data_IF_984685680008
#
_entry.id   IF_984685680008
#
_cell.length_a   1.000
_cell.length_b   1.000
_cell.length_c   1.000
_cell.angle_alpha   90.00
_cell.angle_beta   90.00
_cell.angle_gamma   90.00
#
_symmetry.space_group_name_H-M   'P 1'
#
loop_
_entity.id
_entity.type
_entity.pdbx_description
1 polymer ?
#
# COMPACT_ATOMS: atom_id res chain seq x y z
N UNK A 1 -16.30 3.49 -25.13
CA UNK A 1 -15.77 2.53 -24.44
C UNK A 1 -14.99 3.21 -23.79
N UNK A 2 -14.50 4.19 -22.92
CA UNK A 2 -13.63 4.62 -21.82
C UNK A 2 -14.91 4.78 -20.65
N UNK A 3 -16.37 4.68 -21.16
CA UNK A 3 -16.94 4.66 -19.65
C UNK A 3 -17.34 3.10 -18.93
N UNK A 4 -17.07 2.17 -20.18
CA UNK A 4 -17.19 1.36 -19.26
C UNK A 4 -16.33 1.25 -18.46
N UNK A 5 -15.25 1.24 -18.98
CA UNK A 5 -13.93 0.94 -17.96
C UNK A 5 -13.95 1.40 -17.09
N UNK A 6 -14.10 2.71 -17.20
CA UNK A 6 -14.31 3.56 -15.47
C UNK A 6 -15.34 2.87 -14.75
N UNK A 7 -16.59 2.83 -15.30
CA UNK A 7 -17.88 1.86 -14.27
C UNK A 7 -17.34 0.78 -14.01
N UNK A 8 -16.64 -0.36 -15.17
CA UNK A 8 -15.67 -1.36 -13.65
C UNK A 8 -14.78 -1.29 -12.74
N UNK A 9 -14.15 -0.19 -13.05
CA UNK A 9 -12.56 -0.08 -12.34
C UNK A 9 -13.58 0.45 -10.80
N UNK A 10 -14.46 1.52 -10.48
CA UNK A 10 -15.37 1.53 -9.49
C UNK A 10 -16.22 0.83 -8.68
N UNK A 11 -16.76 -0.10 -9.71
CA UNK A 11 -16.91 -1.52 -8.94
C UNK A 11 -16.27 -2.25 -8.55
N UNK A 12 -14.71 -2.50 -9.23
CA UNK A 12 -13.66 -3.05 -8.79
C UNK A 12 -13.18 -2.56 -7.22
N UNK A 13 -13.24 -1.73 -7.08
CA UNK A 13 -12.52 -0.36 -5.78
C UNK A 13 -13.92 -0.65 -4.94
N UNK A 14 -14.95 -0.56 -5.15
CA UNK A 14 -15.93 -0.50 -3.86
C UNK A 14 -16.09 -2.09 -3.63
N UNK A 15 -16.10 -3.45 -4.59
CA UNK A 15 -16.13 -4.38 -4.18
C UNK A 15 -14.49 -4.65 -2.96
N UNK A 16 -13.25 -4.09 -3.76
CA UNK A 16 -12.00 -4.49 -2.61
C UNK A 16 -12.41 -3.90 -1.23
N UNK A 17 -12.42 -2.20 -1.39
CA UNK A 17 -13.22 -1.82 -0.03
C UNK A 17 -14.13 -2.69 0.94
N UNK A 18 -14.92 -3.24 0.66
CA UNK A 18 -15.90 -3.95 1.24
C UNK A 18 -15.49 -4.73 1.70
N UNK A 19 -15.13 -6.08 0.53
CA UNK A 19 -14.62 -7.04 0.96
C UNK A 19 -13.34 -6.82 2.03
N UNK A 20 -12.41 -6.35 1.41
CA UNK A 20 -11.36 -5.62 2.35
C UNK A 20 -11.80 -5.37 3.82
N UNK A 21 -12.71 -4.64 4.20
CA UNK A 21 -13.25 -4.00 5.41
C UNK A 21 -13.83 -4.88 6.40
N UNK A 22 -14.74 -5.94 5.68
CA UNK A 22 -15.10 -7.04 6.37
C UNK A 22 -13.52 -8.20 6.50
N UNK A 23 -12.77 -8.45 5.61
CA UNK A 23 -11.18 -9.42 6.32
C UNK A 23 -10.68 -8.18 7.47
N UNK A 24 -10.66 -7.17 7.32
CA UNK A 24 -9.87 -6.38 8.48
C UNK A 24 -10.42 -6.62 9.65
N UNK A 25 -12.15 -6.33 9.64
CA UNK A 25 -13.05 -6.32 10.81
C UNK A 25 -12.85 -7.84 11.33
N UNK A 26 -13.36 -8.84 10.57
CA UNK A 26 -12.64 -10.57 11.12
C UNK A 26 -11.60 -10.76 11.94
N UNK A 27 -10.41 -10.01 11.41
CA UNK A 27 -9.25 -10.82 11.59
C UNK A 27 -9.00 -9.43 13.04
N UNK A 28 -9.50 -8.16 13.30
CA UNK A 28 -9.00 -7.34 14.41
C UNK A 28 -8.54 -7.97 15.45
N UNK A 29 -9.97 -8.91 15.87
CA UNK A 29 -9.67 -9.42 17.29
C UNK A 29 -8.74 -10.62 17.23
N UNK A 30 -8.24 -11.13 16.39
CA UNK A 30 -6.86 -12.32 16.38
C UNK A 30 -5.42 -11.44 15.71
N UNK A 31 -5.43 -9.78 15.31
CA UNK A 31 -4.52 -9.04 15.36
C UNK A 31 -3.66 -8.45 16.87
N UNK A 32 -4.67 -8.49 17.63
CA UNK A 32 -4.63 -8.18 19.09
C UNK A 32 -3.32 -9.42 19.49
N UNK A 33 -3.23 -10.51 19.06
CA UNK A 33 -2.90 -11.84 19.56
C UNK A 33 -1.93 -12.35 18.73
N UNK A 34 -2.13 -12.16 17.69
CA UNK A 34 -1.09 -12.78 16.19
C UNK A 34 -0.75 -11.53 15.78
N UNK A 35 1.03 -11.94 16.22
CA UNK A 35 1.81 -10.70 15.02
C UNK A 35 1.83 -10.31 13.23
N UNK A 36 1.42 -11.88 12.83
CA UNK A 36 1.29 -12.06 11.65
C UNK A 36 -0.58 -11.42 11.05
N UNK A 37 -0.92 -11.84 11.66
CA UNK A 37 -2.31 -11.43 11.72
C UNK A 37 -2.72 -9.85 11.64
N UNK A 38 -1.67 -9.45 13.02
CA UNK A 38 -1.56 -7.91 13.01
C UNK A 38 -1.11 -7.31 11.91
N UNK A 39 0.22 -7.35 11.26
CA UNK A 39 0.96 -7.11 9.88
C UNK A 39 0.00 -7.17 8.89
N UNK A 40 -0.45 -8.42 8.91
CA UNK A 40 -1.49 -8.35 7.78
C UNK A 40 -2.56 -6.87 7.65
N UNK A 41 -3.38 -7.54 8.69
CA UNK A 41 -4.05 -6.20 9.14
C UNK A 41 -3.94 -4.94 8.57
N UNK A 42 -2.85 -4.52 9.29
CA UNK A 42 -2.38 -3.18 9.28
C UNK A 42 -1.97 -3.29 7.60
N UNK A 43 -1.34 -3.93 7.20
CA UNK A 43 -1.05 -3.55 5.71
C UNK A 43 -2.93 -3.73 4.66
N UNK A 44 -3.12 -4.63 5.11
CA UNK A 44 -4.87 -4.38 4.12
C UNK A 44 -5.40 -3.22 4.30
N UNK A 45 -5.79 -2.94 5.52
CA UNK A 45 -5.84 -1.36 6.07
C UNK A 45 -5.53 -0.66 5.11
N UNK A 46 -3.85 -0.11 5.47
CA UNK A 46 -3.27 0.92 4.46
C UNK A 46 -3.91 0.69 2.97
N UNK A 47 -3.82 -0.55 2.56
CA UNK A 47 -3.98 -0.73 0.80
C UNK A 47 -5.60 -0.15 0.93
N UNK A 48 -6.68 -0.66 2.09
CA UNK A 48 -8.07 0.27 1.67
C UNK A 48 -7.82 1.68 1.67
N UNK A 49 -7.33 1.86 2.60
CA UNK A 49 -7.30 3.69 3.01
C UNK A 49 -6.95 3.80 1.21
N UNK A 50 -6.16 3.51 0.69
CA UNK A 50 -5.55 4.11 -0.56
C UNK A 50 -6.89 3.92 -1.71
N UNK A 51 -7.48 2.53 -2.03
CA UNK A 51 -8.83 2.44 -3.04
C UNK A 51 -10.23 2.90 -2.45
N UNK A 52 -10.62 3.69 -0.75
CA UNK A 52 -11.68 4.04 -0.55
C UNK A 52 -11.37 5.65 -0.97
N UNK A 53 -10.09 5.90 -0.87
CA UNK A 53 -9.68 7.59 -1.39
C UNK A 53 -10.11 8.13 -2.65
N UNK A 54 -9.34 7.00 -3.75
CA UNK A 54 -9.69 6.92 -5.11
C UNK A 54 -11.09 6.98 -5.54
N UNK A 55 -12.12 6.01 -4.69
CA UNK A 55 -13.12 5.65 -5.11
C UNK A 55 -13.92 7.23 -4.51
N UNK A 56 -13.76 7.72 -3.23
CA UNK A 56 -14.24 8.81 -3.26
C UNK A 56 -14.02 10.02 -3.79
N UNK A 57 -12.78 10.46 -4.78
CA UNK A 57 -12.18 11.14 -5.38
C UNK A 57 -13.31 11.11 -6.56
N UNK A 58 -13.31 9.96 -7.33
CA UNK A 58 -14.29 9.73 -8.53
C UNK A 58 -15.13 10.11 -8.34
N UNK A 59 -15.99 10.38 -7.04
CA UNK A 59 -17.47 10.48 -7.04
C UNK A 59 -17.52 11.61 -6.56
N UNK A 60 -16.55 12.81 -6.36
CA UNK A 60 -17.15 13.84 -6.30
C UNK A 60 -16.73 14.88 -7.07
N UNK A 61 -17.88 15.77 -7.14
CA UNK A 61 -17.93 16.83 -8.39
C UNK A 61 -17.04 18.64 -7.91
N UNK A 62 -17.05 18.60 -6.66
CA UNK A 62 -16.19 19.51 -6.21
C UNK A 62 -14.91 19.67 -5.88
N UNK A 63 -14.36 20.56 -6.44
CA UNK A 63 -12.64 20.25 -6.66
C UNK A 63 -11.90 20.63 -5.21
N UNK A 64 -12.23 21.46 -4.25
CA UNK A 64 -11.61 21.52 -2.87
C UNK A 64 -12.04 20.23 -2.31
N UNK A 65 -13.04 19.76 -2.19
CA UNK A 65 -12.86 17.86 -1.76
C UNK A 65 -12.42 17.11 -2.55
N UNK A 66 -11.83 17.17 -3.66
CA UNK A 66 -11.45 15.84 -4.58
C UNK A 66 -9.64 15.99 -3.66
N UNK A 67 -9.39 17.38 -3.36
CA UNK A 67 -7.85 17.41 -2.61
C UNK A 67 -7.48 17.01 -2.15
N UNK A 68 -8.59 16.75 -0.75
CA UNK A 68 -8.46 16.42 0.49
C UNK A 68 -8.47 14.69 0.27
N UNK A 69 -8.86 14.39 -0.44
CA UNK A 69 -9.06 12.73 -0.93
C UNK A 69 -8.14 12.13 -1.28
N UNK A 70 -7.38 13.06 -2.15
CA UNK A 70 -6.04 12.34 -2.46
C UNK A 70 -4.84 12.94 -1.71
N UNK A 71 -5.06 13.54 -0.80
CA UNK A 71 -3.94 13.99 0.49
C UNK A 71 -3.78 12.50 1.24
N UNK A 72 -5.35 12.17 1.41
CA UNK A 72 -5.89 11.33 2.02
C UNK A 72 -4.82 9.60 1.68
N UNK A 73 -4.97 9.85 0.52
CA UNK A 73 -4.93 8.22 -0.23
C UNK A 73 -3.32 8.19 0.06
N UNK A 74 -2.40 9.53 0.04
CA UNK A 74 -1.14 9.33 0.15
C UNK A 74 -0.93 8.33 1.94
N UNK A 75 -1.94 8.65 2.66
CA UNK A 75 -1.17 8.05 3.78
C UNK A 75 -1.35 6.61 3.75
N UNK A 76 -1.83 5.75 2.80
CA UNK A 76 -2.08 4.37 2.51
C UNK A 76 -0.69 4.14 1.69
N UNK A 77 -0.33 5.42 0.88
CA UNK A 77 0.66 4.72 -0.45
C UNK A 77 2.09 4.97 0.49
N UNK A 78 1.91 5.67 1.11
CA UNK A 78 3.34 6.11 2.33
C UNK A 78 3.61 5.09 3.10
N UNK A 79 2.64 3.90 3.61
CA UNK A 79 2.40 3.43 4.70
C UNK A 79 2.57 1.91 4.54
N UNK A 80 2.27 1.40 2.87
CA UNK A 80 1.69 0.10 2.81
C UNK A 80 3.37 -0.68 2.25
N UNK A 81 4.68 0.24 1.97
CA UNK A 81 6.18 -0.74 2.19
C UNK A 81 6.28 -0.73 3.39
N UNK A 82 6.14 -0.09 4.55
CA UNK A 82 6.43 -0.53 5.92
C UNK A 82 5.44 -1.18 6.27
N UNK A 83 4.14 -1.61 6.21
CA UNK A 83 3.53 -2.98 6.53
C UNK A 83 4.07 -3.77 5.93
N UNK A 84 3.97 -4.06 4.58
CA UNK A 84 4.69 -5.26 3.68
C UNK A 84 5.94 -5.48 4.69
N UNK A 85 6.66 -4.72 4.76
CA UNK A 85 8.30 -4.79 5.71
C UNK A 85 7.73 -5.69 6.90
N UNK A 86 6.90 -5.20 7.91
CA UNK A 86 6.35 -5.56 8.70
C UNK A 86 5.87 -7.23 8.75
N UNK A 87 4.73 -7.60 7.80
CA UNK A 87 4.56 -8.83 7.64
C UNK A 87 5.70 -9.45 6.78
N UNK A 88 6.57 -9.42 6.54
CA UNK A 88 7.33 -10.05 5.72
C UNK A 88 8.36 -10.29 6.83
N UNK A 89 8.55 -9.84 7.99
CA UNK A 89 9.45 -10.07 9.17
C UNK A 89 8.52 -11.12 10.21
N UNK A 90 7.26 -10.78 10.41
CA UNK A 90 5.92 -11.29 11.25
C UNK A 90 6.42 -13.08 10.18
N UNK A 91 6.10 -13.20 8.97
CA UNK A 91 6.46 -14.57 8.42
C UNK A 91 7.43 -15.14 8.51
N UNK A 92 8.39 -14.39 9.06
CA UNK A 92 9.50 -15.22 8.90
C UNK A 92 10.19 -15.57 10.43
N UNK A 93 10.12 -14.62 11.58
CA UNK A 93 9.47 -15.79 12.41
C UNK A 93 8.84 -16.56 12.64
N UNK A 94 7.93 -16.79 12.42
CA UNK A 94 7.41 -18.24 12.16
C UNK A 94 8.06 -19.59 11.74
N UNK A 95 9.15 -18.92 10.57
CA UNK A 95 10.35 -19.79 10.05
C UNK A 95 10.90 -20.24 10.39
N UNK A 96 10.98 -19.75 11.87
CA UNK A 96 12.29 -19.74 12.97
C UNK A 96 13.43 -19.00 12.57
N UNK A 97 13.55 -18.14 11.78
CA UNK A 97 14.41 -16.78 11.75
C UNK A 97 15.02 -16.46 12.98
N UNK A 98 16.32 -16.06 13.31
CA UNK A 98 16.03 -15.33 14.55
C UNK A 98 16.37 -14.03 14.25
N UNK A 99 15.43 -13.37 15.55
CA UNK A 99 14.87 -11.91 15.05
C UNK A 99 15.47 -10.47 15.05
N UNK A 100 17.21 -10.73 15.16
CA UNK A 100 17.89 -9.69 15.76
C UNK A 100 17.77 -8.37 15.61
N UNK A 101 18.10 -8.38 13.64
CA UNK A 101 17.88 -6.72 13.07
C UNK A 101 16.40 -6.55 12.85
N UNK A 102 15.44 -7.47 12.64
CA UNK A 102 14.25 -6.84 12.19
C UNK A 102 13.25 -6.10 12.78
N UNK A 103 13.76 -6.68 14.52
CA UNK A 103 12.95 -5.47 15.81
C UNK A 103 13.21 -4.55 15.42
N UNK A 104 14.75 -3.98 14.85
CA UNK A 104 14.56 -2.71 14.70
C UNK A 104 14.59 -1.78 13.47
N UNK A 105 14.43 -2.67 12.16
CA UNK A 105 13.90 -1.99 11.10
C UNK A 105 12.73 -2.00 10.88
N UNK A 106 11.47 -2.86 11.62
CA UNK A 106 10.47 -2.43 11.36
C UNK A 106 9.85 -1.07 11.97
N UNK A 107 10.10 -0.84 12.93
CA UNK A 107 9.87 0.91 13.38
C UNK A 107 10.42 1.52 12.26
N UNK A 108 11.81 1.24 12.08
CA UNK A 108 11.94 2.74 10.95
C UNK A 108 11.82 2.74 10.15
N UNK A 109 10.97 1.74 9.18
CA UNK A 109 10.07 1.59 7.69
C UNK A 109 9.06 2.42 8.04
N UNK A 110 8.51 2.28 9.16
CA UNK A 110 7.29 3.01 9.89
C UNK A 110 7.44 4.84 10.53
N UNK A 111 8.27 4.93 10.55
CA UNK A 111 9.13 6.42 11.17
C UNK A 111 9.33 6.99 9.47
N UNK A 112 10.06 6.68 8.70
CA UNK A 112 10.37 6.80 7.10
C UNK A 112 9.16 7.48 6.71
N UNK A 113 8.11 6.26 6.52
CA UNK A 113 7.14 6.67 5.88
C UNK A 113 5.87 7.27 6.35
N UNK A 114 6.13 7.46 7.47
CA UNK A 114 5.61 9.03 8.66
C UNK A 114 6.48 9.98 8.54
N UNK A 115 7.46 10.42 8.18
CA UNK A 115 8.11 11.46 7.57
C UNK A 115 7.82 11.54 6.07
N UNK A 116 7.38 10.53 5.14
CA UNK A 116 7.28 10.94 3.88
C UNK A 116 5.46 11.22 3.97
N UNK A 117 4.61 10.80 4.98
CA UNK A 117 3.41 10.97 5.06
C UNK A 117 3.63 12.80 5.66
N UNK A 118 3.94 13.03 6.38
CA UNK A 118 4.28 14.69 6.89
C UNK A 118 4.70 15.47 6.14
N UNK A 119 6.29 15.22 5.55
CA UNK A 119 6.08 16.06 4.46
C UNK A 119 5.03 16.36 3.16
N UNK A 120 3.79 14.86 2.60
CA UNK A 120 3.04 15.01 1.93
C UNK A 120 2.17 15.70 2.42
N UNK A 121 1.77 15.76 3.97
CA UNK A 121 0.71 16.41 4.38
C UNK A 121 1.24 18.53 4.51
N UNK A 122 2.21 18.42 5.01
CA UNK A 122 2.51 19.78 5.28
C UNK A 122 3.41 20.69 4.34
N UNK A 123 3.65 19.92 3.10
CA UNK A 123 4.79 20.71 2.02
C UNK A 123 3.88 20.21 0.50
N UNK A 124 3.80 21.14 -0.22
CA UNK A 124 3.62 20.44 -1.99
C UNK A 124 4.48 20.43 -2.68
N UNK A 125 5.89 19.82 -1.97
CA UNK A 125 6.96 19.43 -2.18
C UNK A 125 7.29 17.87 -2.59
N UNK A 126 6.93 16.81 -2.38
CA UNK A 126 6.25 15.85 -2.89
C UNK A 126 5.22 15.67 -4.12
N UNK A 127 4.13 16.44 -3.95
CA UNK A 127 2.91 16.69 -4.29
C UNK A 127 3.03 18.53 -4.93
N UNK A 128 2.71 18.65 -6.44
CA UNK A 128 2.55 20.12 -6.67
C UNK A 128 1.36 19.90 -7.26
N UNK A 129 0.62 21.41 -7.38
CA UNK A 129 -0.55 21.98 -7.81
C UNK A 129 -1.46 20.73 -8.13
N UNK A 130 -2.80 21.16 -7.94
CA UNK A 130 -4.07 20.62 -8.31
C UNK A 130 -3.84 20.75 -10.23
N UNK A 131 -3.44 19.81 -11.03
CA UNK A 131 -3.56 20.25 -12.30
C UNK A 131 -5.62 19.36 -12.74
N UNK A 132 -6.59 20.44 -13.11
CA UNK A 132 -7.29 20.23 -12.78
C UNK A 132 -7.32 19.64 -14.16
N UNK A 133 -7.57 18.29 -15.34
CA UNK A 133 -7.93 17.00 -15.45
C UNK A 133 -9.38 16.61 -16.14
N UNK A 134 -10.38 16.88 -16.94
CA UNK A 134 -11.39 16.63 -16.63
C UNK A 134 -11.94 15.21 -16.08
N UNK A 135 -11.27 13.77 -16.38
CA UNK A 135 -11.44 12.79 -16.12
C UNK A 135 -10.48 11.61 -15.68
N UNK A 136 -9.09 12.70 -15.40
CA UNK A 136 -8.55 11.85 -14.06
C UNK A 136 -7.96 12.86 -13.00
N UNK A 137 -8.38 13.82 -12.50
CA UNK A 137 -7.67 14.47 -11.09
C UNK A 137 -6.69 13.79 -10.53
N UNK A 138 -5.38 14.27 -11.05
CA UNK A 138 -4.16 13.84 -10.65
C UNK A 138 -3.21 14.92 -10.12
N UNK A 139 -2.37 14.94 -8.97
CA UNK A 139 -1.40 15.84 -8.35
C UNK A 139 -0.04 15.53 -9.01
N UNK A 140 0.74 16.78 -9.69
CA UNK A 140 1.86 17.08 -10.53
C UNK A 140 3.02 16.07 -9.13
N UNK A 141 3.81 14.97 -9.61
CA UNK A 141 4.56 14.87 -8.89
C UNK A 141 6.02 16.05 -8.57
N UNK A 142 6.52 16.38 -7.32
CA UNK A 142 7.10 16.86 -6.91
C UNK A 142 8.66 16.51 -6.83
N UNK A 143 9.14 16.75 -6.96
CA UNK A 143 10.69 17.00 -7.14
C UNK A 143 11.38 15.56 -6.38
N UNK A 144 11.20 15.45 -5.15
CA UNK A 144 11.10 14.69 -3.67
C UNK A 144 10.49 13.41 -4.16
N UNK A 145 9.62 13.27 -5.26
CA UNK A 145 8.29 11.62 -5.82
C UNK A 145 9.49 10.74 -6.37
N UNK A 146 10.42 10.83 -6.79
CA UNK A 146 11.68 9.92 -7.31
C UNK A 146 12.51 9.50 -6.40
N UNK A 147 12.73 10.29 -5.04
CA UNK A 147 13.56 9.36 -3.21
C UNK A 147 12.13 8.60 -2.93
N UNK A 148 10.95 9.61 -2.63
CA UNK A 148 10.00 8.22 -2.50
C UNK A 148 9.54 7.09 -3.39
N UNK A 149 9.68 6.96 -4.45
CA UNK A 149 9.60 5.93 -5.48
C UNK A 149 10.66 5.10 -5.26
N UNK A 150 12.15 5.57 -5.02
CA UNK A 150 13.42 4.84 -4.80
C UNK A 150 12.86 4.28 -3.43
N UNK A 151 12.53 4.87 -2.42
CA UNK A 151 12.27 4.32 -0.98
C UNK A 151 10.93 3.07 -0.99
N UNK A 152 10.36 3.45 -1.48
CA UNK A 152 8.87 2.65 -2.20
C UNK A 152 9.29 0.84 -2.21
N UNK A 153 10.09 1.36 -3.70
CA UNK A 153 10.30 0.22 -4.38
C UNK A 153 11.83 -0.42 -3.87
N UNK A 154 12.64 0.18 -3.11
CA UNK A 154 13.89 -1.01 -2.19
C UNK A 154 12.76 -1.88 -0.96
N UNK A 155 12.11 -0.69 -0.47
CA UNK A 155 11.02 -1.69 0.84
C UNK A 155 10.36 -2.87 0.57
N UNK A 156 9.79 -2.39 -0.71
CA UNK A 156 8.99 -3.94 -1.13
C UNK A 156 9.99 -4.62 -1.89
N UNK A 157 10.65 -4.26 -2.40
CA UNK A 157 11.58 -5.30 -2.89
C UNK A 157 12.39 -6.23 -1.56
N UNK A 158 12.76 -5.55 -0.61
CA UNK A 158 13.16 -5.65 0.51
C UNK A 158 12.49 -7.08 1.36
N UNK A 159 11.30 -6.53 1.33
CA UNK A 159 9.54 -7.10 2.04
C UNK A 159 9.45 -8.43 1.10
N UNK A 160 9.60 -8.61 -0.28
CA UNK A 160 9.31 -9.74 -1.33
C UNK A 160 10.74 -10.22 -1.08
N UNK A 161 11.80 -10.56 -1.10
CA UNK A 161 12.62 -11.06 -0.35
C UNK A 161 12.92 -12.00 0.00
N UNK A 162 12.56 -11.08 1.67
CA UNK A 162 12.27 -11.53 2.94
C UNK A 162 10.61 -12.63 2.54
N UNK A 163 10.06 -12.59 2.21
CA UNK A 163 8.99 -13.80 1.84
C UNK A 163 9.39 -14.46 1.10
N UNK A 164 9.74 -14.67 -0.17
CA UNK A 164 10.52 -15.43 -0.96
C UNK A 164 11.54 -16.36 -0.32
N UNK A 165 12.41 -15.78 1.11
CA UNK A 165 13.53 -16.91 1.38
C UNK A 165 12.14 -17.46 2.28
N UNK A 166 11.72 -17.16 3.02
CA UNK A 166 10.30 -17.85 3.76
C UNK A 166 9.87 -18.78 3.58
N UNK A 167 9.42 -18.74 2.22
CA UNK A 167 9.05 -19.49 1.33
C UNK A 167 9.72 -20.64 1.46
N UNK A 168 11.35 -20.83 0.54
CA UNK A 168 11.83 -21.66 0.22
C UNK A 168 12.50 -22.35 2.09
N UNK A 169 12.46 -22.03 3.05
CA UNK A 169 12.81 -22.71 4.21
C UNK A 169 11.50 -23.62 5.05
N UNK A 170 10.07 -23.19 3.89
CA UNK A 170 8.98 -24.43 4.22
C UNK A 170 9.44 -25.88 3.52
N UNK A 171 9.21 -26.59 4.50
CA UNK A 171 9.49 -28.68 4.89
C UNK A 171 8.75 -28.79 3.70
N UNK A 172 7.06 -28.63 3.86
CA UNK A 172 5.81 -29.38 3.10
C UNK A 172 5.62 -28.90 2.16
N UNK A 173 5.33 -29.42 1.59
CA UNK A 173 4.28 -29.47 0.39
C UNK A 173 3.19 -28.04 0.17
N UNK A 174 1.89 -28.52 1.24
CA UNK A 174 1.03 -27.86 1.56
C UNK A 174 1.14 -26.65 2.23
N UNK A 175 2.36 -26.41 3.14
CA UNK A 175 2.88 -25.19 3.64
C UNK A 175 3.34 -24.06 2.60
N UNK A 176 4.19 -24.78 1.66
CA UNK A 176 5.31 -23.51 0.75
C UNK A 176 4.15 -23.74 -0.49
N UNK A 177 2.76 -24.04 -0.66
CA UNK A 177 1.47 -23.65 -1.78
C UNK A 177 0.67 -22.29 -1.21
N UNK A 178 0.55 -22.71 0.50
CA UNK A 178 -0.30 -21.43 1.02
C UNK A 178 0.85 -20.30 1.18
N UNK A 179 1.89 -20.72 1.08
CA UNK A 179 2.89 -19.19 1.25
C UNK A 179 2.60 -18.78 -0.17
N UNK A 180 3.01 -19.23 -1.21
CA UNK A 180 2.90 -18.78 -2.75
C UNK A 180 1.97 -18.23 -2.73
N UNK A 181 0.62 -18.27 -2.63
CA UNK A 181 -0.74 -17.80 -2.46
C UNK A 181 -0.15 -16.36 -1.74
N UNK A 182 0.22 -16.59 -0.60
CA UNK A 182 0.37 -15.02 -0.25
C UNK A 182 1.34 -14.42 -0.79
N UNK A 183 2.56 -14.85 -0.98
CA UNK A 183 3.40 -14.08 -1.54
C UNK A 183 2.97 -12.99 -3.28
N UNK A 184 2.31 -13.83 -4.10
CA UNK A 184 1.46 -13.74 -5.16
C UNK A 184 0.52 -11.93 -4.80
N UNK A 185 -0.32 -12.28 -3.46
CA UNK A 185 -0.69 -11.16 -3.17
C UNK A 185 -0.02 -9.95 -3.07
N UNK A 186 0.77 -10.21 -1.87
CA UNK A 186 1.58 -9.24 -1.11
C UNK A 186 3.01 -8.96 -2.37
N UNK A 187 2.73 -9.33 -3.78
CA UNK A 187 3.76 -8.54 -4.83
C UNK A 187 2.05 -7.38 -5.22
N UNK A 188 0.94 -8.21 -5.39
CA UNK A 188 -0.21 -7.49 -5.92
C UNK A 188 -0.47 -6.00 -4.96
N UNK A 189 -0.26 -6.29 -3.66
CA UNK A 189 -0.39 -5.09 -2.96
C UNK A 189 -0.01 -3.73 -3.52
N UNK A 190 1.20 -3.68 -3.62
CA UNK A 190 2.06 -2.52 -4.08
C UNK A 190 2.04 -1.95 -5.21
N UNK A 191 1.83 -3.30 -6.40
CA UNK A 191 1.64 -3.04 -7.92
C UNK A 191 0.13 -2.87 -7.90
N UNK A 192 -0.62 -2.32 -6.94
CA UNK A 192 -2.36 -1.76 -7.19
C UNK A 192 -2.54 -0.17 -6.48
N UNK A 193 -1.30 -0.02 -5.40
CA UNK A 193 -1.36 1.28 -4.60
C UNK A 193 -0.40 2.21 -5.29
N UNK A 194 0.78 1.89 -5.78
CA UNK A 194 1.59 2.54 -6.54
C UNK A 194 0.73 3.76 -7.17
N UNK A 195 1.28 4.87 -7.14
CA UNK A 195 0.34 6.21 -7.70
C UNK A 195 1.14 6.41 -9.20
N UNK A 196 1.03 5.43 -10.13
CA UNK A 196 1.49 5.19 -11.83
C UNK A 196 0.72 6.69 -12.41
N UNK A 197 -0.24 7.02 -12.13
CA UNK A 197 -0.78 8.22 -12.80
C UNK A 197 0.25 9.51 -12.57
N UNK A 198 0.88 9.45 -11.58
CA UNK A 198 2.20 10.47 -11.06
C UNK A 198 3.46 10.13 -12.06
N UNK A 199 3.36 9.76 -12.81
CA UNK A 199 4.66 9.19 -13.61
C UNK A 199 3.99 9.24 -15.27
N UNK A 200 2.41 8.96 -15.31
CA UNK A 200 2.39 9.53 -16.74
C UNK A 200 1.65 10.84 -16.88
N UNK A 201 1.55 12.07 -16.10
CA UNK A 201 1.17 13.02 -16.24
C UNK A 201 2.20 13.75 -16.72
N UNK A 202 3.83 13.32 -16.96
CA UNK A 202 4.69 14.05 -17.53
C UNK A 202 4.87 13.66 -18.67
N UNK A 203 3.91 12.71 -19.26
CA UNK A 203 4.39 12.03 -21.02
C UNK A 203 3.31 12.76 -22.04
N UNK A 204 2.63 13.75 -21.74
CA UNK A 204 1.27 14.07 -22.03
C UNK A 204 1.79 15.87 -22.31
#
# INVERSE_FOLDING_TARGET
>A
MTDFFALLNDILQAVIVIFGSAVVLYNLGRAIHDQVTAAFVALITFVLIVFFAELMASRIEAAVSVETWLRLQWVGIAMVPAAQFHLSGALLSVTGAPPHRRKFMTPTAYVIGLIFLGLVLLTNLVVDEFVRVPRAPHLKAGPIFVVFALYYWLVTIAGIYNVWRARQRCITRTTRRRMTTTLLAFVAAPLGVFPYLLISGDAA
#
